data_IF_617940324946
#
_entry.id   IF_617940324946
#
_cell.length_a   1.000
_cell.length_b   1.000
_cell.length_c   1.000
_cell.angle_alpha   90.00
_cell.angle_beta   90.00
_cell.angle_gamma   90.00
#
_symmetry.space_group_name_H-M   'P 1'
#
loop_
_entity.id
_entity.type
_entity.pdbx_description
1 polymer ?
#
# COMPACT_ATOMS: atom_id res chain seq x y z
N UNK A 1 0.98 -21.13 -3.07
CA UNK A 1 -0.02 -20.99 -2.21
C UNK A 1 -0.92 -20.51 -2.45
N UNK A 2 -2.20 -20.72 -3.16
CA UNK A 2 -2.87 -20.11 -3.13
C UNK A 2 -3.18 -19.22 -2.12
N UNK A 3 -3.49 -17.63 -2.06
CA UNK A 3 -3.66 -16.94 -0.80
C UNK A 3 -5.15 -16.84 -0.83
N UNK A 4 -6.20 -17.24 0.48
CA UNK A 4 -7.27 -17.15 0.41
C UNK A 4 -8.26 -16.14 0.03
N UNK A 5 -9.23 -16.17 -0.64
CA UNK A 5 -9.80 -15.43 -1.47
C UNK A 5 -10.10 -13.37 -0.07
N UNK A 6 -10.67 -13.74 1.01
CA UNK A 6 -10.83 -12.86 2.43
C UNK A 6 -9.27 -12.23 1.83
N UNK A 7 -8.08 -12.66 1.94
CA UNK A 7 -6.82 -11.98 1.84
C UNK A 7 -6.64 -11.17 0.61
N UNK A 8 -7.22 -11.76 -0.46
CA UNK A 8 -7.47 -10.84 -2.07
C UNK A 8 -7.88 -9.51 -1.87
N UNK A 9 -9.58 -9.83 -1.27
CA UNK A 9 -10.15 -8.61 -0.38
C UNK A 9 -9.27 -7.50 -0.07
N UNK A 10 -8.64 -8.16 1.14
CA UNK A 10 -7.59 -6.82 1.64
C UNK A 10 -6.45 -6.28 1.18
N UNK A 11 -6.25 -7.52 0.24
CA UNK A 11 -4.65 -7.17 -0.46
C UNK A 11 -5.37 -5.38 -1.56
N UNK A 12 -6.55 -5.80 -2.30
CA UNK A 12 -7.40 -4.52 -3.12
C UNK A 12 -6.93 -3.96 -2.64
N UNK A 13 -8.17 -4.10 -1.42
CA UNK A 13 -8.41 -2.28 -0.64
C UNK A 13 -7.10 -2.12 -0.31
N UNK A 14 -6.22 -2.36 0.14
CA UNK A 14 -4.94 -1.77 0.71
C UNK A 14 -4.55 -1.00 -1.08
N UNK A 15 -4.40 -1.52 -2.10
CA UNK A 15 -3.91 -1.47 -3.36
C UNK A 15 -4.69 0.01 -3.28
N UNK A 16 -5.94 0.07 -3.77
CA UNK A 16 -6.67 1.25 -4.09
C UNK A 16 -6.74 2.34 -3.05
N UNK A 17 -6.36 2.23 -1.57
CA UNK A 17 -6.14 3.12 -0.30
C UNK A 17 -4.76 3.73 -0.34
N UNK A 18 -3.46 3.16 -1.15
CA UNK A 18 -2.54 3.60 -0.41
C UNK A 18 -2.54 4.39 -1.59
N UNK A 19 -2.71 5.19 -2.75
CA UNK A 19 -2.65 6.30 -3.47
C UNK A 19 -3.62 7.69 -2.83
N UNK A 20 -4.99 6.95 -2.21
CA UNK A 20 -5.97 7.71 -1.81
C UNK A 20 -5.07 8.80 -0.14
N UNK A 21 -4.58 7.52 0.86
CA UNK A 21 -4.11 7.82 1.84
C UNK A 21 -2.70 8.85 1.45
N UNK A 22 -1.65 8.93 0.23
CA UNK A 22 -0.56 9.76 -0.35
C UNK A 22 -1.22 11.20 -0.07
N UNK A 23 -2.56 11.25 -1.36
CA UNK A 23 -3.08 12.43 -2.10
C UNK A 23 -2.99 13.60 -0.73
N UNK A 24 -4.30 12.59 0.54
CA UNK A 24 -4.79 12.97 1.58
C UNK A 24 -3.87 13.51 2.35
N UNK A 25 -2.84 12.71 2.87
CA UNK A 25 -1.63 12.88 4.06
C UNK A 25 -0.44 13.99 4.13
N UNK A 26 0.21 13.73 2.16
CA UNK A 26 1.46 14.06 1.41
C UNK A 26 1.20 15.22 1.49
N UNK A 27 1.93 16.32 1.44
CA UNK A 27 2.26 17.28 1.08
C UNK A 27 2.71 17.79 -0.45
N UNK A 28 2.55 18.69 -1.40
CA UNK A 28 3.14 18.55 -3.02
C UNK A 28 4.74 18.47 -2.73
N UNK A 29 5.22 18.32 -2.11
CA UNK A 29 6.67 18.16 -1.38
C UNK A 29 7.32 16.77 -2.01
N UNK A 30 6.42 15.81 -1.55
CA UNK A 30 6.49 14.37 -1.93
C UNK A 30 6.08 13.79 -2.90
N UNK A 31 6.69 12.73 -3.39
CA UNK A 31 6.43 11.58 -4.67
C UNK A 31 5.80 10.94 -4.43
N UNK A 32 4.64 10.33 -5.21
CA UNK A 32 4.57 9.04 -5.19
C UNK A 32 4.63 7.96 -6.05
N UNK A 33 5.88 7.23 -5.83
CA UNK A 33 6.15 6.58 -7.29
C UNK A 33 5.80 4.99 -6.89
N UNK A 34 5.61 4.21 -8.05
CA UNK A 34 4.70 3.17 -8.47
C UNK A 34 5.27 2.34 -8.99
N UNK A 35 6.49 1.17 -8.39
CA UNK A 35 6.71 0.10 -9.32
C UNK A 35 5.79 -1.15 -9.84
N UNK A 36 5.72 -1.10 -10.68
CA UNK A 36 5.07 -2.22 -11.18
C UNK A 36 5.06 -3.72 -11.20
N UNK A 37 4.87 -4.62 -10.62
CA UNK A 37 5.70 -5.28 -10.59
C UNK A 37 5.62 -6.17 -12.20
N UNK A 38 6.96 -6.68 -12.35
CA UNK A 38 7.21 -7.91 -13.63
C UNK A 38 6.18 -8.95 -13.82
N UNK A 39 5.90 -9.09 -14.81
CA UNK A 39 4.72 -9.75 -15.79
C UNK A 39 5.84 -11.68 -15.75
N UNK A 40 5.70 -12.23 -14.71
CA UNK A 40 6.12 -13.77 -14.80
C UNK A 40 5.45 -14.46 -15.29
N UNK A 41 5.29 -15.19 -16.52
CA UNK A 41 4.26 -16.11 -16.96
C UNK A 41 4.21 -17.38 -16.06
N UNK A 42 5.42 -17.33 -15.46
CA UNK A 42 5.65 -18.72 -14.58
C UNK A 42 3.98 -18.85 -13.17
N UNK A 43 3.55 -19.89 -13.14
CA UNK A 43 2.27 -19.68 -11.90
C UNK A 43 3.03 -19.77 -10.70
N UNK A 44 2.55 -18.29 -9.81
CA UNK A 44 3.41 -17.45 -8.82
C UNK A 44 2.95 -17.11 -7.97
N UNK A 45 2.48 -16.01 -7.27
CA UNK A 45 1.87 -15.28 -6.28
C UNK A 45 0.97 -14.15 -7.20
N UNK A 46 0.37 -13.49 -6.53
CA UNK A 46 -0.14 -12.71 -7.83
C UNK A 46 0.21 -11.15 -8.02
N UNK A 47 0.58 -10.77 -8.84
CA UNK A 47 2.18 -9.86 -8.65
C UNK A 47 1.20 -8.26 -7.98
N UNK A 48 2.06 -7.73 -7.57
CA UNK A 48 1.56 -6.76 -7.15
C UNK A 48 2.51 -5.71 -7.38
N UNK A 49 2.36 -4.14 -7.10
CA UNK A 49 2.74 -2.83 -6.93
C UNK A 49 3.26 -2.69 -5.88
N UNK A 50 4.75 -2.53 -5.77
CA UNK A 50 5.20 -1.81 -4.79
C UNK A 50 4.79 -0.08 -4.75
N UNK A 51 4.51 1.26 -3.85
CA UNK A 51 4.38 2.10 -3.46
C UNK A 51 5.34 3.01 -2.34
N UNK A 52 6.31 3.89 -3.51
CA UNK A 52 7.09 4.51 -2.81
C UNK A 52 6.55 5.86 -2.54
N UNK A 53 7.11 6.11 -1.07
CA UNK A 53 7.42 7.83 -1.18
C UNK A 53 8.45 8.78 -0.93
N UNK A 54 8.71 9.22 -1.81
CA UNK A 54 9.79 9.87 -1.99
C UNK A 54 10.20 11.29 -1.41
N UNK A 55 10.71 11.63 -1.09
CA UNK A 55 11.29 13.56 -0.96
C UNK A 55 11.35 14.15 -2.44
N UNK A 56 11.55 15.31 -2.14
CA UNK A 56 11.50 16.24 -3.48
C UNK A 56 13.50 16.09 -4.20
N UNK A 57 14.10 15.53 -3.09
CA UNK A 57 15.45 15.06 -3.88
C UNK A 57 15.58 13.69 -4.23
N UNK A 58 14.56 13.04 -4.10
CA UNK A 58 13.85 11.12 -4.59
C UNK A 58 14.72 10.72 -3.51
N UNK A 59 14.98 10.99 -1.85
CA UNK A 59 14.95 10.05 -1.19
C UNK A 59 13.74 9.30 -0.75
N UNK A 60 13.86 7.74 -0.45
CA UNK A 60 13.30 7.01 -0.47
C UNK A 60 12.55 7.44 1.14
N UNK A 61 11.71 7.63 2.02
CA UNK A 61 10.91 8.09 2.44
C UNK A 61 9.99 6.93 3.45
N UNK A 62 8.99 6.34 2.57
CA UNK A 62 8.61 4.74 3.45
C UNK A 62 8.38 3.90 1.81
N UNK A 63 8.01 3.01 1.85
CA UNK A 63 7.22 2.56 1.15
C UNK A 63 6.02 1.08 1.84
N UNK A 64 5.20 0.79 0.51
CA UNK A 64 4.00 0.64 1.44
C UNK A 64 3.97 -1.04 0.21
N UNK A 65 3.30 -2.02 0.57
CA UNK A 65 2.67 -3.19 -0.26
C UNK A 65 1.15 -3.35 0.08
N UNK A 66 0.71 -3.85 -1.01
CA UNK A 66 -1.05 -4.44 -0.50
C UNK A 66 -1.02 -5.53 0.37
N UNK A 67 0.12 -6.34 0.30
CA UNK A 67 0.01 -7.25 1.11
C UNK A 67 -0.40 -7.01 2.70
N UNK A 68 0.34 -5.67 3.42
CA UNK A 68 0.00 -5.50 4.05
C UNK A 68 1.28 -5.22 5.15
N UNK A 69 2.54 -5.69 4.33
CA UNK A 69 3.89 -4.36 4.60
C UNK A 69 4.04 -3.63 4.15
N UNK A 70 4.68 -2.66 5.19
CA UNK A 70 5.32 -1.42 4.88
C UNK A 70 6.49 -0.55 5.82
N UNK A 71 7.09 0.13 5.44
CA UNK A 71 8.37 0.03 6.27
C UNK A 71 8.46 1.66 6.20
N UNK A 72 8.92 2.27 6.66
CA UNK A 72 9.07 4.11 7.04
C UNK A 72 11.19 4.28 7.25
N UNK A 73 11.54 4.34 6.63
CA UNK A 73 12.83 4.67 6.16
C UNK A 73 13.21 5.96 6.72
N UNK A 74 12.20 7.01 6.91
CA UNK A 74 12.91 8.78 7.87
C UNK A 74 12.42 8.80 8.78
N UNK A 75 12.11 9.10 9.82
CA UNK A 75 11.58 9.74 11.20
C UNK A 75 11.02 11.13 10.19
N UNK A 76 11.63 11.90 10.00
CA UNK A 76 10.76 13.08 9.50
C UNK A 76 9.29 13.25 9.02
N UNK A 77 9.28 11.52 8.52
CA UNK A 77 8.27 11.20 7.83
C UNK A 77 6.99 10.43 8.49
N UNK A 78 7.52 10.11 9.58
CA UNK A 78 6.90 8.94 10.03
C UNK A 78 5.45 9.13 10.99
N UNK A 79 5.29 10.34 11.27
CA UNK A 79 3.86 10.65 11.67
C UNK A 79 3.00 10.81 10.46
N UNK A 80 3.17 10.95 9.53
CA UNK A 80 2.19 10.68 7.83
C UNK A 80 2.68 9.16 7.57
N UNK A 81 3.52 8.73 7.39
CA UNK A 81 3.46 7.52 7.61
C UNK A 81 2.43 6.95 8.61
N UNK A 82 2.17 6.84 10.05
CA UNK A 82 1.71 6.17 10.59
C UNK A 82 -0.11 6.91 10.33
N UNK A 83 -0.26 7.69 10.02
CA UNK A 83 -1.99 8.47 9.82
C UNK A 83 -2.11 7.45 8.30
N UNK A 84 -1.71 7.32 7.20
CA UNK A 84 -1.32 6.90 5.75
C UNK A 84 -1.67 5.11 6.47
N UNK A 85 -0.86 4.48 7.13
CA UNK A 85 -1.10 3.02 7.45
C UNK A 85 -2.64 2.87 8.14
N UNK A 86 -2.78 3.55 9.00
CA UNK A 86 -4.09 3.54 10.23
C UNK A 86 -5.34 3.46 8.66
N UNK A 87 -5.17 4.66 7.77
CA UNK A 87 -6.25 4.36 6.92
C UNK A 87 -6.45 3.50 6.03
N UNK A 88 -5.10 2.94 5.27
CA UNK A 88 -4.78 2.00 4.37
C UNK A 88 -4.80 0.33 5.10
N UNK A 89 -4.58 0.25 6.42
CA UNK A 89 -5.54 -0.88 7.20
C UNK A 89 -7.18 -0.99 8.03
N UNK A 90 -7.80 0.46 7.88
CA UNK A 90 -9.50 0.60 7.92
C UNK A 90 -9.96 0.47 6.81
N UNK A 91 -9.69 0.52 5.51
CA UNK A 91 -9.76 -0.09 3.90
C UNK A 91 -9.60 -1.61 4.07
N UNK A 92 -8.27 -1.99 4.43
CA UNK A 92 -8.16 -3.24 4.67
C UNK A 92 -9.36 -4.53 5.30
N UNK A 93 -9.42 -3.94 6.54
CA UNK A 93 -10.99 -4.26 6.98
C UNK A 93 -11.92 -3.91 6.82
N UNK A 94 -12.23 -2.93 5.90
CA UNK A 94 -13.80 -2.92 5.15
C UNK A 94 -13.77 -3.92 4.33
N UNK A 95 -12.60 -4.13 3.77
CA UNK A 95 -12.60 -5.00 2.21
C UNK A 95 -12.31 -6.84 2.87
N UNK A 96 -12.54 -6.76 4.00
CA UNK A 96 -12.46 -7.93 4.72
C UNK A 96 -14.19 -8.31 5.18
N UNK A 97 -14.32 -7.01 5.87
CA UNK A 97 -15.64 -7.25 5.81
C UNK A 97 -16.88 -7.70 5.02
N UNK A 98 -16.90 -6.39 4.03
CA UNK A 98 -17.19 -6.70 2.86
C UNK A 98 -17.90 -8.26 2.16
N UNK A 99 -16.44 -8.59 1.99
CA UNK A 99 -16.34 -9.94 1.64
C UNK A 99 -16.87 -10.90 2.37
N UNK A 100 -17.05 -10.84 3.91
CA UNK A 100 -17.36 -12.20 4.95
C UNK A 100 -18.90 -11.98 4.96
N UNK A 101 -19.52 -10.43 4.67
CA UNK A 101 -21.14 -10.34 4.70
C UNK A 101 -21.97 -10.81 3.31
N UNK A 102 -21.45 -11.41 2.42
CA UNK A 102 -21.93 -12.10 1.23
C UNK A 102 -21.80 -13.79 1.37
#
# INVERSE_FOLDING_TARGET
MVKHPKYQAMDDARQSEIPRAFEKYCPEEYELDIIQPKRDPRPGPIPRPTFRVLDSDGHLLAHFHPNGYSECHNDSFKDIYEKMKVMIEKAAKRGYEEYQGH
#
